data_IF_113642192481
#
_entry.id   IF_113642192481
#
_cell.length_a   1.000
_cell.length_b   1.000
_cell.length_c   1.000
_cell.angle_alpha   90.00
_cell.angle_beta   90.00
_cell.angle_gamma   90.00
#
_symmetry.space_group_name_H-M   'P 1'
#
loop_
_entity.id
_entity.type
_entity.pdbx_description
1 polymer ?
#
# COMPACT_ATOMS: atom_id res chain seq x y z
N UNK A 1 20.18 8.87 -16.35
CA UNK A 1 20.08 9.87 -15.70
C UNK A 1 18.48 10.09 -15.36
N UNK A 2 17.92 10.26 -13.81
CA UNK A 2 16.78 10.23 -13.61
C UNK A 2 16.59 11.63 -13.74
N UNK A 3 15.62 11.98 -14.55
CA UNK A 3 15.00 13.16 -14.87
C UNK A 3 14.02 13.55 -13.62
N UNK A 4 14.45 14.78 -13.30
CA UNK A 4 13.26 15.56 -11.94
C UNK A 4 12.24 16.32 -12.38
N UNK A 5 11.10 15.86 -12.31
CA UNK A 5 9.72 16.75 -12.16
C UNK A 5 9.39 17.48 -11.36
N UNK A 6 8.95 18.96 -11.26
CA UNK A 6 8.58 19.95 -10.12
C UNK A 6 7.00 19.51 -9.65
N UNK A 7 7.04 18.79 -8.06
CA UNK A 7 5.49 19.17 -7.71
C UNK A 7 5.25 20.52 -7.79
N UNK A 8 3.85 20.58 -7.79
CA UNK A 8 3.65 22.05 -7.71
C UNK A 8 2.34 22.07 -6.87
N UNK A 9 2.26 22.91 -6.22
CA UNK A 9 1.33 23.05 -4.89
C UNK A 9 -0.07 23.41 -5.62
N UNK A 10 -1.01 22.84 -5.09
CA UNK A 10 -2.33 23.69 -5.91
C UNK A 10 -3.19 24.84 -5.17
N UNK A 11 -2.40 24.89 -4.27
CA UNK A 11 -2.90 26.62 -3.88
C UNK A 11 -2.20 27.81 -4.46
N UNK A 12 -0.87 27.58 -3.89
CA UNK A 12 -0.21 28.88 -4.96
C UNK A 12 0.56 28.69 -6.16
N UNK A 13 0.20 27.90 -6.96
CA UNK A 13 0.76 27.02 -8.00
C UNK A 13 2.77 27.08 -8.27
N UNK A 14 3.10 27.39 -6.38
CA UNK A 14 4.35 27.06 -6.11
C UNK A 14 4.93 25.96 -6.08
N UNK A 15 6.72 25.89 -6.69
CA UNK A 15 7.10 24.52 -6.47
C UNK A 15 7.48 23.94 -4.97
N UNK A 16 6.98 22.87 -4.72
CA UNK A 16 6.79 22.42 -3.42
C UNK A 16 8.00 21.60 -3.36
N UNK A 17 8.55 20.69 -4.23
CA UNK A 17 9.55 20.25 -4.48
C UNK A 17 9.87 19.38 -5.53
N UNK A 18 11.06 18.85 -6.17
CA UNK A 18 11.78 18.08 -7.18
C UNK A 18 11.42 16.90 -7.07
N UNK A 19 10.48 15.94 -7.64
CA UNK A 19 10.54 14.21 -7.59
C UNK A 19 11.16 13.47 -8.24
N UNK A 20 11.13 12.64 -8.24
CA UNK A 20 12.31 11.50 -9.85
C UNK A 20 11.24 11.48 -10.79
N UNK A 21 11.36 11.18 -12.05
CA UNK A 21 10.60 11.50 -12.90
C UNK A 21 10.46 9.86 -13.61
N UNK A 22 10.13 8.65 -13.15
CA UNK A 22 10.47 7.60 -13.25
C UNK A 22 9.80 6.75 -14.44
N UNK A 23 10.77 6.27 -15.37
CA UNK A 23 10.31 5.88 -16.90
C UNK A 23 10.68 4.48 -16.76
N UNK A 24 10.36 3.87 -18.44
CA UNK A 24 9.86 2.66 -18.50
C UNK A 24 11.39 1.35 -17.80
N UNK A 25 12.69 2.23 -17.59
CA UNK A 25 13.79 1.26 -16.87
C UNK A 25 13.16 1.41 -15.43
N UNK A 26 13.00 2.08 -14.64
CA UNK A 26 12.72 2.07 -13.50
C UNK A 26 11.56 1.15 -13.00
N UNK A 27 10.81 1.22 -13.81
CA UNK A 27 9.58 0.06 -13.55
C UNK A 27 10.07 -0.83 -13.87
N UNK A 28 10.55 -1.47 -14.89
CA UNK A 28 11.14 -2.88 -15.17
C UNK A 28 11.59 -3.36 -14.07
N UNK A 29 12.72 -2.42 -13.62
CA UNK A 29 13.06 -2.27 -12.16
C UNK A 29 13.04 -2.82 -10.71
N UNK A 30 11.65 -2.12 -10.24
CA UNK A 30 10.42 -2.10 -9.45
C UNK A 30 10.25 -3.52 -9.48
N UNK A 31 9.16 -3.78 -10.91
CA UNK A 31 8.50 -5.37 -11.25
C UNK A 31 9.91 -6.03 -10.92
N UNK A 32 10.91 -5.93 -11.24
CA UNK A 32 12.20 -7.07 -11.02
C UNK A 32 12.52 -7.48 -8.92
N UNK A 33 12.48 -6.01 -8.57
CA UNK A 33 12.78 -6.14 -6.96
C UNK A 33 11.47 -6.83 -6.19
N UNK A 34 9.76 -6.38 -7.01
CA UNK A 34 8.77 -6.90 -6.46
C UNK A 34 8.88 -8.72 -6.61
N UNK A 35 9.43 -8.95 -7.66
CA UNK A 35 9.60 -10.51 -7.93
C UNK A 35 10.46 -11.08 -7.04
N UNK A 36 11.77 -10.35 -6.93
CA UNK A 36 12.65 -10.91 -6.07
C UNK A 36 12.20 -11.39 -4.40
N UNK A 37 11.79 -10.43 -4.55
CA UNK A 37 10.81 -10.07 -2.90
C UNK A 37 10.25 -10.82 -2.42
N UNK A 38 8.79 -11.66 -3.81
CA UNK A 38 8.11 -12.42 -3.64
C UNK A 38 8.62 -14.13 -4.09
N UNK A 39 9.52 -14.02 -4.16
CA UNK A 39 10.24 -15.61 -4.74
C UNK A 39 10.88 -15.75 -3.69
N UNK A 40 11.77 -15.13 -3.04
CA UNK A 40 12.62 -15.60 -1.97
C UNK A 40 11.50 -15.96 -0.72
N UNK A 41 10.35 -15.43 -0.30
CA UNK A 41 9.76 -16.02 0.72
C UNK A 41 9.63 -15.38 1.64
N UNK A 42 10.90 -14.04 2.22
CA UNK A 42 10.92 -13.16 3.37
C UNK A 42 9.41 -12.63 3.54
N UNK A 43 8.29 -12.29 2.64
CA UNK A 43 7.15 -11.72 2.47
C UNK A 43 5.71 -12.68 1.98
N UNK A 44 5.94 -13.19 1.21
CA UNK A 44 5.32 -13.99 0.85
C UNK A 44 4.77 -15.88 1.28
N UNK A 45 6.01 -15.92 1.83
CA UNK A 45 5.80 -16.75 3.16
C UNK A 45 5.88 -17.01 4.01
N UNK A 46 6.16 -15.31 4.48
CA UNK A 46 6.10 -15.35 6.47
C UNK A 46 4.64 -15.61 6.84
N UNK A 47 4.35 -15.98 8.10
CA UNK A 47 3.65 -16.59 9.05
C UNK A 47 3.03 -15.16 8.94
N UNK A 48 0.97 -15.47 8.77
CA UNK A 48 0.33 -14.26 8.20
C UNK A 48 0.51 -13.35 9.67
N UNK A 49 0.34 -14.29 10.84
CA UNK A 49 0.28 -13.07 11.93
C UNK A 49 1.53 -12.02 11.81
N UNK A 50 2.71 -12.79 11.45
CA UNK A 50 4.17 -11.64 11.92
C UNK A 50 3.81 -10.62 10.21
N UNK A 51 3.06 -11.33 9.05
CA UNK A 51 2.72 -10.24 8.09
C UNK A 51 2.20 -8.98 8.20
N UNK A 52 0.56 -9.55 9.55
CA UNK A 52 -0.24 -8.44 10.35
C UNK A 52 0.51 -7.78 11.19
N UNK A 53 1.34 -7.95 11.88
CA UNK A 53 2.02 -7.13 12.61
C UNK A 53 3.02 -6.26 12.58
N UNK A 54 4.09 -6.09 10.92
CA UNK A 54 4.37 -5.81 10.45
C UNK A 54 3.56 -4.13 9.43
N UNK A 55 2.10 -4.47 9.11
CA UNK A 55 1.13 -3.74 8.57
C UNK A 55 0.65 -3.13 9.92
N UNK A 56 0.29 -3.94 10.75
CA UNK A 56 0.27 -2.60 12.43
C UNK A 56 1.48 -1.55 12.69
N UNK A 57 2.07 -2.42 12.79
CA UNK A 57 3.45 -1.52 12.89
C UNK A 57 3.52 -0.66 11.78
N UNK A 58 2.83 -0.50 10.74
CA UNK A 58 3.10 0.58 9.30
C UNK A 58 2.15 1.58 10.27
N UNK A 59 0.73 1.40 9.89
CA UNK A 59 -0.11 2.18 10.74
C UNK A 59 -0.24 2.62 12.22
N UNK A 60 0.69 2.24 12.75
CA UNK A 60 0.87 3.20 14.19
C UNK A 60 1.62 3.91 14.04
N UNK A 61 3.26 3.83 13.13
CA UNK A 61 4.01 4.56 12.38
C UNK A 61 3.01 6.39 11.52
N UNK A 62 2.17 5.64 10.77
CA UNK A 62 1.38 6.64 9.97
C UNK A 62 0.57 7.60 10.61
N UNK A 63 -0.36 6.69 12.16
CA UNK A 63 -0.43 7.65 13.95
C UNK A 63 0.06 8.53 13.90
N UNK A 64 1.44 8.07 14.23
CA UNK A 64 2.05 8.94 15.10
C UNK A 64 2.66 10.65 14.19
N UNK A 65 2.35 10.36 12.88
CA UNK A 65 2.99 11.38 12.10
C UNK A 65 1.98 11.90 11.29
N UNK A 66 0.84 11.48 11.61
CA UNK A 66 -0.64 11.78 11.06
C UNK A 66 -0.75 13.53 10.60
N UNK A 67 -0.84 14.37 11.78
CA UNK A 67 -0.44 15.65 11.37
C UNK A 67 0.13 16.40 10.26
N UNK A 68 1.60 15.50 10.35
CA UNK A 68 2.47 15.48 9.28
C UNK A 68 1.99 15.08 7.71
N UNK A 69 1.72 13.93 7.73
CA UNK A 69 1.05 13.33 6.59
C UNK A 69 -0.59 14.19 6.25
N UNK A 70 -1.47 14.90 6.68
CA UNK A 70 -2.32 15.60 6.30
C UNK A 70 -1.36 16.74 5.96
N UNK A 71 -0.62 17.58 6.70
CA UNK A 71 -0.45 18.90 5.49
C UNK A 71 0.47 18.73 4.52
N UNK A 72 1.16 17.53 4.60
CA UNK A 72 1.89 17.45 3.03
C UNK A 72 0.52 16.89 2.20
N UNK A 73 -0.36 15.88 2.27
CA UNK A 73 -1.65 15.46 1.39
C UNK A 73 -2.07 16.88 0.97
N UNK A 74 -2.86 18.47 2.15
CA UNK A 74 -3.48 19.25 1.83
C UNK A 74 -2.24 20.37 0.39
N UNK A 75 -1.33 20.46 1.31
CA UNK A 75 -0.21 21.16 0.43
C UNK A 75 -0.21 20.94 -1.44
N UNK A 76 -0.08 19.53 -1.10
CA UNK A 76 -0.09 18.73 -2.93
C UNK A 76 -1.52 18.40 -3.26
N UNK A 77 -2.40 17.93 -2.61
CA UNK A 77 -3.88 17.70 -3.46
C UNK A 77 -4.93 19.30 -3.38
N UNK A 78 -4.19 19.84 -2.54
CA UNK A 78 -4.89 21.49 -2.52
C UNK A 78 -6.57 21.14 -1.83
N UNK A 79 -6.47 20.27 -0.92
CA UNK A 79 -7.30 19.77 -0.20
C UNK A 79 -7.52 20.75 1.10
N UNK A 80 -8.59 20.92 2.21
CA UNK A 80 -8.57 21.35 3.02
C UNK A 80 -7.97 20.77 4.14
N UNK A 81 -7.10 21.11 5.08
CA UNK A 81 -6.05 20.52 5.99
C UNK A 81 -7.13 19.73 6.93
N UNK A 82 -8.50 20.45 7.45
CA UNK A 82 -9.01 19.84 7.95
C UNK A 82 -9.56 18.59 7.54
N UNK A 83 -9.79 18.12 6.37
CA UNK A 83 -10.41 17.23 5.72
C UNK A 83 -9.35 16.30 5.43
N UNK A 84 -8.07 16.61 5.49
CA UNK A 84 -6.84 15.60 5.62
C UNK A 84 -6.58 15.11 7.21
N UNK A 85 -6.62 15.96 7.89
CA UNK A 85 -6.31 15.18 9.12
C UNK A 85 -7.68 14.36 10.06
N UNK A 86 -9.18 15.17 9.48
CA UNK A 86 -10.23 14.09 10.05
C UNK A 86 -11.00 13.09 9.28
N UNK A 87 -10.36 13.18 7.91
CA UNK A 87 -11.33 12.27 7.31
C UNK A 87 -9.77 11.13 6.44
N UNK A 88 -9.42 11.34 5.49
CA UNK A 88 -8.49 10.97 4.76
C UNK A 88 -7.19 9.99 5.19
N UNK A 89 -6.74 10.70 6.38
CA UNK A 89 -5.51 10.00 7.12
C UNK A 89 -6.03 9.25 7.81
N UNK A 90 -7.05 9.35 8.79
CA UNK A 90 -7.53 8.68 9.71
C UNK A 90 -8.27 7.53 8.77
N UNK A 91 -8.93 7.41 7.45
CA UNK A 91 -9.04 6.43 7.05
C UNK A 91 -8.50 5.41 6.38
N UNK A 92 -7.19 6.44 5.89
CA UNK A 92 -6.24 5.21 5.32
C UNK A 92 -5.82 4.53 6.58
N UNK A 93 -5.40 5.11 7.76
CA UNK A 93 -5.47 4.13 9.04
C UNK A 93 -6.22 3.17 9.34
N UNK A 94 -7.28 3.59 9.18
CA UNK A 94 -8.46 2.25 9.32
C UNK A 94 -8.09 1.24 8.16
N UNK A 95 -7.95 1.46 7.07
CA UNK A 95 -8.16 1.09 4.97
C UNK A 95 -6.60 -0.21 5.85
N UNK A 96 -5.61 -0.14 6.26
CA UNK A 96 -4.44 -0.59 6.42
C UNK A 96 -4.51 -1.51 7.68
N UNK A 97 -5.22 -1.01 8.66
CA UNK A 97 -5.55 -1.42 10.12
C UNK A 97 -6.35 -3.16 9.55
N UNK A 98 -7.33 -2.45 9.15
CA UNK A 98 -8.44 -3.81 8.63
C UNK A 98 -8.00 -4.66 7.89
N UNK A 99 -6.70 -4.18 6.86
CA UNK A 99 -6.49 -5.45 5.91
C UNK A 99 -5.84 -6.53 6.95
N UNK A 100 -4.73 -5.68 7.62
CA UNK A 100 -3.73 -6.16 8.52
C UNK A 100 -4.53 -7.35 9.26
N UNK A 101 -5.95 -6.93 9.58
CA UNK A 101 -6.66 -7.29 11.20
C UNK A 101 -7.04 -9.05 9.90
N UNK A 102 -7.27 -8.78 9.03
CA UNK A 102 -7.97 -10.01 7.98
C UNK A 102 -7.16 -10.74 7.70
N UNK A 103 -5.66 -10.41 7.48
CA UNK A 103 -4.80 -11.39 6.72
C UNK A 103 -4.66 -13.12 7.46
N UNK A 104 -4.80 -12.98 9.09
CA UNK A 104 -5.19 -14.17 9.64
C UNK A 104 -6.57 -15.08 9.86
N UNK A 105 -6.87 -14.67 9.27
CA UNK A 105 -9.01 -14.71 9.10
C UNK A 105 -9.44 -15.19 7.79
N UNK A 106 -8.65 -15.04 6.83
CA UNK A 106 -9.25 -15.63 5.19
C UNK A 106 -8.86 -17.05 5.59
N UNK A 107 -10.05 -17.77 5.44
CA UNK A 107 -9.79 -19.32 5.57
C UNK A 107 -10.50 -20.08 4.19
N UNK A 108 -9.86 -21.20 3.59
CA UNK A 108 -9.92 -21.78 2.44
C UNK A 108 -10.71 -22.73 2.71
N UNK A 109 -11.33 -23.77 1.62
CA UNK A 109 -12.17 -24.51 1.36
C UNK A 109 -11.68 -25.76 1.48
N UNK A 110 -12.70 -26.50 2.29
CA UNK A 110 -13.08 -27.65 1.93
C UNK A 110 -14.16 -28.14 0.70
N UNK A 111 -14.01 -28.87 -0.08
CA UNK A 111 -14.86 -29.00 -1.69
C UNK A 111 -15.45 -30.86 -1.10
N UNK A 112 -16.82 -30.92 -1.60
CA UNK A 112 -17.36 -32.30 -1.29
C UNK A 112 -16.52 -33.21 -2.05
N UNK A 113 -16.12 -33.89 -1.74
CA UNK A 113 -15.24 -35.22 -1.96
C UNK A 113 -15.67 -36.73 -1.94
N UNK A 114 -15.75 -38.10 -2.70
CA UNK A 114 -15.80 -39.33 -2.49
C UNK A 114 -14.87 -39.56 -0.83
N UNK A 115 -15.38 -41.03 -1.08
CA UNK A 115 -15.02 -41.40 0.66
C UNK A 115 -13.20 -41.85 0.67
N UNK A 116 -12.78 -41.43 -0.72
CA UNK A 116 -11.10 -41.86 -0.68
C UNK A 116 -10.61 -40.84 -1.37
N UNK A 117 -11.32 -39.42 -1.23
CA UNK A 117 -10.75 -38.25 -2.09
C UNK A 117 -11.00 -37.00 -0.43
N UNK A 118 -9.82 -36.54 -0.88
CA UNK A 118 -9.82 -35.13 -0.02
C UNK A 118 -9.83 -34.06 -1.04
N UNK A 119 -10.41 -32.90 -1.64
CA UNK A 119 -10.62 -31.74 -2.39
C UNK A 119 -10.72 -30.40 -1.54
N UNK A 120 -9.64 -29.48 -1.96
CA UNK A 120 -9.24 -28.10 -1.38
C UNK A 120 -9.03 -27.27 -2.14
N UNK A 121 -9.57 -25.76 -1.73
CA UNK A 121 -9.66 -24.68 -2.76
C UNK A 121 -8.92 -23.74 -1.45
N UNK A 122 -7.53 -23.49 -2.30
CA UNK A 122 -6.66 -22.99 -1.70
C UNK A 122 -6.42 -21.78 -2.33
N UNK A 123 -6.40 -20.30 -1.33
CA UNK A 123 -6.47 -18.95 -1.77
C UNK A 123 -4.84 -18.69 -1.91
N UNK A 124 -3.98 -18.72 -3.11
CA UNK A 124 -2.52 -18.04 -3.36
C UNK A 124 -2.47 -16.93 -3.53
N UNK A 125 -1.56 -15.67 -3.47
CA UNK A 125 -1.09 -14.78 -3.68
C UNK A 125 -0.36 -14.38 -5.18
N UNK A 126 -1.31 -13.63 -6.21
CA UNK A 126 -1.24 -13.65 -7.37
C UNK A 126 0.32 -13.36 -7.78
N UNK A 127 1.01 -12.87 -6.75
CA UNK A 127 2.49 -12.31 -6.94
C UNK A 127 2.54 -10.83 -7.74
N UNK A 128 3.17 -10.50 -8.22
CA UNK A 128 3.28 -8.92 -8.03
C UNK A 128 2.56 -8.10 -8.73
N UNK A 129 1.84 -7.22 -8.57
CA UNK A 129 0.78 -6.59 -8.83
C UNK A 129 1.26 -4.67 -8.89
N UNK A 130 0.91 -4.40 -10.05
CA UNK A 130 1.17 -3.22 -10.67
C UNK A 130 -0.21 -2.19 -10.19
N UNK A 131 -0.15 -0.97 -10.04
CA UNK A 131 -1.03 0.21 -8.98
C UNK A 131 -1.12 1.18 -10.02
N UNK A 132 -2.20 2.22 -10.14
CA UNK A 132 -1.86 3.19 -10.83
C UNK A 132 -3.12 3.77 -9.71
N UNK A 133 -2.62 4.95 -9.38
CA UNK A 133 -3.97 5.78 -8.13
C UNK A 133 -4.16 7.43 -9.24
N UNK A 134 -5.38 7.90 -8.54
CA UNK A 134 -5.41 9.04 -9.15
C UNK A 134 -4.96 9.88 -8.09
N UNK A 135 -4.59 11.09 -8.65
CA UNK A 135 -4.01 12.66 -7.61
C UNK A 135 -5.17 13.29 -6.74
N UNK A 136 -6.63 12.63 -6.33
CA UNK A 136 -6.91 13.50 -5.78
C UNK A 136 -7.50 12.86 -4.09
N UNK A 137 -6.73 11.54 -3.97
CA UNK A 137 -6.62 10.88 -2.49
C UNK A 137 -5.21 10.01 -1.90
N UNK A 138 -4.17 11.21 -2.64
CA UNK A 138 -2.57 10.57 -2.35
C UNK A 138 -2.68 9.58 -1.28
N UNK A 139 -3.16 9.88 0.13
CA UNK A 139 -2.24 9.94 1.43
C UNK A 139 -1.89 7.98 1.70
#
# INVERSE_FOLDING_TARGET
MAYEMPLVGASTASVLAQVAACGAEDVDFAVQKARDAFEDGRWSRLHPGQRKQVLIRLAKLMKRNARELAVMESLDSGKTIYDCETVDVPETIHCLTWHAELIDKIYDQVSPASNDHIALVVREPVGVVGLVLPWNFPC
#
